data_IF_714529174952
#
_entry.id   IF_714529174952
#
_cell.length_a   1.000
_cell.length_b   1.000
_cell.length_c   1.000
_cell.angle_alpha   90.00
_cell.angle_beta   90.00
_cell.angle_gamma   90.00
#
_symmetry.space_group_name_H-M   'P 1'
#
loop_
_entity.id
_entity.type
_entity.pdbx_description
1 polymer ?
#
# COMPACT_ATOMS: atom_id res chain seq x y z
N UNK A 1 1.48 62.64 -0.46
CA UNK A 1 0.44 62.32 -0.37
C UNK A 1 0.72 61.22 -1.34
N UNK A 2 0.52 59.74 0.03
CA UNK A 2 0.99 58.45 -0.54
C UNK A 2 -0.19 57.45 -1.02
N UNK A 3 -0.04 57.78 -2.31
CA UNK A 3 -1.54 56.42 -2.95
C UNK A 3 -0.81 54.83 -3.27
N UNK A 4 -1.10 54.51 -1.95
CA UNK A 4 -0.42 52.92 -2.36
C UNK A 4 -1.52 51.98 -3.13
N UNK A 5 -1.45 51.64 -4.21
CA UNK A 5 -2.34 51.08 -4.81
C UNK A 5 -1.95 49.29 -4.37
N UNK A 6 -3.62 49.37 -3.63
CA UNK A 6 -3.79 47.89 -2.95
C UNK A 6 -4.92 47.22 -4.33
N UNK A 7 -4.49 46.18 -4.72
CA UNK A 7 -4.95 45.03 -5.40
C UNK A 7 -6.33 44.63 -4.82
N UNK A 8 -7.09 45.27 -6.19
CA UNK A 8 -8.89 45.38 -5.36
C UNK A 8 -8.55 43.62 -5.13
N UNK A 9 -9.23 43.37 -4.43
CA UNK A 9 -9.40 41.93 -3.02
C UNK A 9 -10.59 41.60 -4.24
N UNK A 10 -10.50 40.69 -5.16
CA UNK A 10 -11.95 39.79 -6.00
C UNK A 10 -12.38 39.65 -5.04
N UNK A 11 -14.04 40.55 -4.95
CA UNK A 11 -15.25 39.77 -3.64
C UNK A 11 -15.16 38.34 -3.73
N UNK A 12 -15.31 37.74 -3.10
CA UNK A 12 -15.53 36.11 -2.53
C UNK A 12 -16.90 35.68 -3.40
N UNK A 13 -17.22 34.83 -4.01
CA UNK A 13 -18.33 35.47 -4.57
C UNK A 13 -19.08 34.40 -3.37
N UNK A 14 -20.34 34.95 -3.41
CA UNK A 14 -21.39 34.22 -2.29
C UNK A 14 -21.59 32.89 -2.56
N UNK A 15 -21.59 32.18 -1.80
CA UNK A 15 -21.73 30.78 -2.17
C UNK A 15 -22.54 30.16 -0.69
N UNK A 16 -24.06 29.69 -1.28
CA UNK A 16 -24.60 28.77 -0.24
C UNK A 16 -24.10 27.84 0.51
N UNK A 17 -24.86 27.63 1.17
CA UNK A 17 -24.34 25.93 2.34
C UNK A 17 -24.60 24.84 1.11
N UNK A 18 -25.83 24.76 0.67
CA UNK A 18 -25.93 23.81 -0.42
C UNK A 18 -24.67 23.30 -1.17
N UNK A 19 -24.23 25.05 -1.80
CA UNK A 19 -23.65 24.96 -2.88
C UNK A 19 -22.20 24.45 -2.20
N UNK A 20 -21.70 25.17 -1.06
CA UNK A 20 -20.78 24.57 -0.69
C UNK A 20 -20.76 22.98 -0.30
N UNK A 21 -21.50 22.22 -0.15
CA UNK A 21 -22.36 20.88 0.71
C UNK A 21 -21.93 20.29 -0.95
N UNK A 22 -22.16 20.69 -2.28
CA UNK A 22 -22.18 20.24 -3.11
C UNK A 22 -20.81 20.24 -4.02
N UNK A 23 -20.11 20.97 -4.06
CA UNK A 23 -18.39 20.86 -4.03
C UNK A 23 -17.77 20.24 -3.25
N UNK A 24 -18.01 19.86 -1.76
CA UNK A 24 -17.54 18.68 -1.02
C UNK A 24 -17.82 17.61 -1.43
N UNK A 25 -19.00 17.44 -1.85
CA UNK A 25 -19.23 16.32 -2.69
C UNK A 25 -18.59 15.58 -3.57
N UNK A 26 -18.90 16.56 -4.45
CA UNK A 26 -17.96 16.32 -6.10
C UNK A 26 -16.47 16.07 -5.44
N UNK A 27 -15.76 16.85 -4.63
CA UNK A 27 -14.60 17.07 -4.42
C UNK A 27 -14.52 15.55 -3.78
N UNK A 28 -14.91 14.89 -3.21
CA UNK A 28 -15.03 13.50 -2.50
C UNK A 28 -15.43 12.74 -3.24
N UNK A 29 -16.12 12.87 -4.35
CA UNK A 29 -16.67 11.36 -5.44
C UNK A 29 -15.11 11.25 -6.08
N UNK A 30 -14.70 12.89 -6.74
CA UNK A 30 -13.22 12.53 -7.33
C UNK A 30 -12.03 12.20 -6.66
N UNK A 31 -11.77 11.70 -5.53
CA UNK A 31 -10.70 11.57 -4.89
C UNK A 31 -11.38 10.19 -4.63
N UNK A 32 -12.20 9.57 -4.18
CA UNK A 32 -12.52 8.01 -3.83
C UNK A 32 -12.64 7.48 -5.63
N UNK A 33 -12.92 8.29 -6.96
CA UNK A 33 -12.51 7.83 -8.26
C UNK A 33 -11.36 7.29 -8.24
N UNK A 34 -10.27 8.52 -7.74
CA UNK A 34 -8.49 8.22 -8.07
C UNK A 34 -8.20 7.31 -6.65
N UNK A 35 -8.63 6.77 -5.94
CA UNK A 35 -8.28 5.78 -4.99
C UNK A 35 -8.61 4.72 -5.27
N UNK A 36 -10.08 4.50 -6.33
CA UNK A 36 -10.46 3.23 -6.79
C UNK A 36 -9.09 3.07 -8.11
N UNK A 37 -9.22 3.95 -8.38
CA UNK A 37 -7.85 3.76 -9.68
C UNK A 37 -6.60 2.69 -9.61
N UNK A 38 -5.93 4.33 -8.27
CA UNK A 38 -5.09 3.01 -7.47
C UNK A 38 -5.05 1.81 -7.09
N UNK A 39 -6.04 1.30 -5.88
CA UNK A 39 -6.38 0.47 -5.55
C UNK A 39 -6.71 -0.95 -6.79
N UNK A 40 -7.10 -0.52 -8.22
CA UNK A 40 -7.35 -1.36 -9.38
C UNK A 40 -6.15 -1.69 -9.84
N UNK A 41 -4.85 -0.58 -9.86
CA UNK A 41 -3.60 -0.59 -9.75
C UNK A 41 -2.49 -1.55 -8.92
N UNK A 42 -2.75 -1.48 -7.91
CA UNK A 42 -2.05 -2.46 -6.80
C UNK A 42 -2.42 -3.59 -6.52
N UNK A 43 -3.39 -3.99 -7.23
CA UNK A 43 -4.16 -4.95 -7.31
C UNK A 43 -3.57 -5.68 -8.25
N UNK A 44 -3.67 -5.20 -9.72
CA UNK A 44 -2.52 -5.64 -11.39
C UNK A 44 -1.39 -6.02 -11.14
N UNK A 45 -0.44 -4.92 -10.05
CA UNK A 45 0.76 -4.89 -10.10
C UNK A 45 1.05 -6.21 -9.19
N UNK A 46 0.39 -6.41 -7.83
CA UNK A 46 0.28 -7.57 -7.00
C UNK A 46 0.53 -8.91 -7.55
N UNK A 47 -0.46 -9.01 -8.49
CA UNK A 47 -0.83 -10.18 -8.99
C UNK A 47 0.29 -10.69 -10.11
N UNK A 48 0.82 -9.43 -10.56
CA UNK A 48 2.03 -9.65 -11.94
C UNK A 48 3.34 -9.94 -10.70
N UNK A 49 3.56 -9.31 -9.97
CA UNK A 49 4.79 -9.10 -8.97
C UNK A 49 4.99 -10.36 -8.11
N UNK A 50 4.85 -11.77 -8.15
CA UNK A 50 4.62 -12.67 -7.37
C UNK A 50 5.04 -12.51 -5.83
N UNK A 51 5.97 -11.12 -5.30
CA UNK A 51 6.20 -11.09 -4.07
C UNK A 51 7.18 -11.80 -3.68
N UNK A 52 8.13 -12.91 -4.45
CA UNK A 52 8.70 -13.92 -3.78
C UNK A 52 9.68 -13.63 -3.15
N UNK A 53 10.52 -12.29 -2.98
CA UNK A 53 11.66 -11.63 -2.73
C UNK A 53 10.80 -10.55 -1.43
N UNK A 54 9.84 -10.77 -1.35
CA UNK A 54 9.11 -9.73 0.14
C UNK A 54 9.73 -10.41 1.52
N UNK A 55 10.48 -9.83 2.29
CA UNK A 55 10.78 -10.52 3.45
C UNK A 55 9.79 -10.32 4.18
N UNK A 56 8.31 -9.66 3.74
CA UNK A 56 7.29 -9.59 5.35
C UNK A 56 6.99 -11.15 5.59
N UNK A 57 7.04 -11.80 5.57
CA UNK A 57 6.88 -13.54 5.62
C UNK A 57 7.98 -14.31 5.74
N UNK A 58 8.78 -14.38 6.55
CA UNK A 58 9.41 -15.53 7.07
C UNK A 58 8.60 -16.93 7.41
N UNK A 59 8.56 -17.61 6.62
CA UNK A 59 7.83 -18.86 6.76
C UNK A 59 9.06 -20.05 7.24
N UNK A 60 8.31 -20.81 8.48
CA UNK A 60 9.11 -21.72 9.83
C UNK A 60 8.90 -22.42 8.98
N UNK A 61 9.97 -23.54 8.47
CA UNK A 61 9.88 -25.00 7.72
C UNK A 61 10.66 -25.65 9.06
N UNK A 62 9.76 -26.78 9.45
CA UNK A 62 10.04 -27.34 10.27
C UNK A 62 10.56 -29.09 9.92
N UNK A 63 12.15 -29.64 10.11
CA UNK A 63 12.42 -31.08 9.97
C UNK A 63 12.02 -32.04 10.56
N UNK A 64 11.25 -32.77 10.94
CA UNK A 64 11.41 -33.91 11.80
C UNK A 64 12.27 -35.13 11.51
N UNK A 65 12.99 -35.40 12.19
CA UNK A 65 13.60 -36.67 12.24
C UNK A 65 13.46 -37.39 13.53
N UNK A 66 14.06 -38.71 13.25
CA UNK A 66 13.59 -39.80 13.94
C UNK A 66 14.81 -39.85 15.46
N UNK A 67 15.99 -40.04 15.26
CA UNK A 67 16.53 -40.23 16.57
C UNK A 67 17.33 -38.34 16.88
N UNK A 68 17.58 -38.06 18.26
CA UNK A 68 18.31 -37.23 18.88
C UNK A 68 19.85 -36.95 17.97
N UNK A 69 20.37 -38.17 17.99
CA UNK A 69 21.55 -37.94 17.43
C UNK A 69 22.15 -37.28 16.16
N UNK A 70 20.76 -37.80 15.25
CA UNK A 70 20.71 -37.12 14.14
C UNK A 70 19.83 -35.89 13.95
N UNK A 71 19.13 -35.34 14.72
CA UNK A 71 19.09 -33.78 15.25
C UNK A 71 20.41 -33.07 15.32
N UNK A 72 20.90 -33.70 16.28
CA UNK A 72 22.48 -33.29 16.28
C UNK A 72 23.54 -32.61 15.30
N UNK A 73 23.56 -33.90 14.46
CA UNK A 73 24.62 -33.81 13.05
C UNK A 73 23.75 -33.36 11.71
N UNK A 74 22.39 -32.91 11.99
CA UNK A 74 21.44 -32.24 11.24
C UNK A 74 22.02 -31.30 9.97
N UNK A 75 22.71 -31.52 8.46
CA UNK A 75 22.82 -30.92 7.46
C UNK A 75 21.93 -30.79 6.54
N UNK A 76 21.31 -29.54 6.55
CA UNK A 76 20.15 -29.06 5.52
C UNK A 76 20.76 -29.19 3.90
N UNK A 77 22.26 -28.79 3.77
CA UNK A 77 22.25 -29.16 2.06
C UNK A 77 21.84 -30.61 1.39
N UNK A 78 22.67 -31.48 2.95
CA UNK A 78 22.55 -32.93 2.83
C UNK A 78 21.05 -33.31 2.42
N UNK A 79 20.54 -32.89 3.46
CA UNK A 79 18.85 -33.23 3.86
C UNK A 79 18.42 -33.43 1.98
N UNK A 80 18.23 -31.88 1.45
CA UNK A 80 17.83 -31.51 0.50
C UNK A 80 18.61 -31.51 -1.32
N UNK A 81 19.45 -32.08 -0.71
CA UNK A 81 20.16 -32.65 -2.35
C UNK A 81 20.54 -31.57 -3.06
N UNK A 82 20.97 -30.08 -1.78
CA UNK A 82 21.16 -28.72 -2.55
C UNK A 82 22.53 -28.43 -2.27
N UNK A 83 22.80 -27.51 -3.58
CA UNK A 83 24.23 -26.72 -3.27
C UNK A 83 23.61 -25.76 -1.83
N UNK A 84 25.14 -25.47 -0.83
CA UNK A 84 24.50 -24.43 0.16
C UNK A 84 24.36 -23.40 -0.29
N UNK A 85 24.79 -22.34 -1.54
CA UNK A 85 24.13 -21.11 -2.32
C UNK A 85 22.29 -21.08 -2.47
N UNK A 86 21.55 -22.15 -2.53
CA UNK A 86 19.95 -22.16 -2.37
C UNK A 86 19.72 -22.15 -1.05
N UNK A 87 20.42 -22.43 0.17
CA UNK A 87 19.74 -22.57 1.44
C UNK A 87 19.07 -21.29 1.95
N UNK A 88 19.20 -20.42 1.48
CA UNK A 88 18.93 -18.54 1.97
C UNK A 88 17.06 -18.65 1.03
N UNK A 89 17.32 -19.45 -0.11
CA UNK A 89 16.40 -19.11 -1.18
C UNK A 89 14.39 -19.82 -0.59
N UNK A 90 13.39 -19.32 -0.56
CA UNK A 90 12.54 -20.63 0.14
C UNK A 90 11.96 -20.93 -1.54
N UNK A 91 12.39 -20.66 -2.67
CA UNK A 91 11.83 -21.16 -3.70
C UNK A 91 13.11 -21.58 -4.79
N UNK A 92 12.76 -22.60 -5.97
CA UNK A 92 13.30 -23.24 -6.76
C UNK A 92 14.22 -23.14 -6.01
N UNK A 93 14.60 -24.36 -5.46
CA UNK A 93 15.79 -24.74 -4.78
C UNK A 93 16.54 -26.28 -5.59
N UNK A 94 16.97 -26.14 -6.67
CA UNK A 94 16.89 -27.42 -8.51
C UNK A 94 17.94 -28.08 -7.13
N UNK A 95 18.06 -29.71 -6.74
CA UNK A 95 19.30 -30.42 -7.08
C UNK A 95 20.20 -30.61 -7.33
N UNK A 96 21.17 -30.88 -6.97
CA UNK A 96 22.49 -31.50 -7.72
C UNK A 96 22.06 -32.33 -8.78
N UNK A 97 21.69 -33.05 -8.90
CA UNK A 97 21.20 -34.03 -9.97
C UNK A 97 20.97 -33.07 -11.31
N UNK A 98 19.60 -32.54 -11.24
CA UNK A 98 18.74 -31.66 -11.62
C UNK A 98 19.88 -30.63 -12.36
N UNK A 99 20.63 -30.11 -11.64
CA UNK A 99 22.08 -28.93 -12.15
C UNK A 99 22.57 -29.78 -13.14
N UNK A 100 23.33 -30.48 -13.08
CA UNK A 100 24.07 -31.42 -13.61
C UNK A 100 23.15 -31.78 -15.46
N UNK A 101 22.22 -32.28 -14.94
CA UNK A 101 21.16 -32.63 -16.40
C UNK A 101 21.09 -31.34 -17.39
N UNK A 102 19.96 -30.13 -16.21
CA UNK A 102 19.77 -29.00 -17.19
C UNK A 102 20.49 -28.23 -17.85
N UNK A 103 20.34 -27.31 -18.97
CA UNK A 103 21.47 -26.43 -19.40
C UNK A 103 20.69 -25.22 -19.37
N UNK A 104 21.23 -24.00 -18.15
CA UNK A 104 20.82 -22.91 -17.88
C UNK A 104 22.00 -22.11 -19.02
N UNK A 105 20.90 -21.33 -19.85
CA UNK A 105 21.49 -20.68 -20.63
C UNK A 105 21.01 -19.32 -20.51
N UNK A 106 20.87 -18.77 -19.74
CA UNK A 106 20.60 -17.20 -19.75
C UNK A 106 21.65 -16.20 -19.93
N UNK A 107 21.14 -15.29 -20.63
CA UNK A 107 22.43 -14.22 -21.33
C UNK A 107 22.45 -12.99 -20.14
N UNK A 108 23.41 -12.94 -19.78
CA UNK A 108 23.92 -12.26 -18.62
C UNK A 108 22.95 -10.66 -18.41
N UNK A 109 23.37 -9.97 -19.71
CA UNK A 109 22.29 -8.75 -20.10
C UNK A 109 21.23 -8.98 -20.27
N UNK A 110 20.35 -10.07 -20.59
CA UNK A 110 18.90 -9.94 -20.50
C UNK A 110 18.28 -10.39 -18.84
N UNK A 111 19.43 -11.18 -17.86
CA UNK A 111 19.04 -11.14 -16.63
C UNK A 111 18.94 -10.11 -16.24
N UNK A 112 20.13 -9.04 -16.24
CA UNK A 112 19.75 -7.52 -15.62
C UNK A 112 19.29 -6.98 -16.09
N UNK A 113 18.70 -6.49 -16.67
CA UNK A 113 17.65 -6.27 -17.55
C UNK A 113 16.11 -6.45 -17.19
N UNK A 114 16.25 -8.11 -16.81
CA UNK A 114 14.95 -8.49 -15.85
C UNK A 114 15.06 -7.90 -14.70
N UNK A 115 16.06 -8.03 -13.95
CA UNK A 115 16.31 -7.75 -12.39
C UNK A 115 16.18 -6.31 -12.23
N UNK A 116 16.44 -5.30 -13.34
CA UNK A 116 16.01 -3.91 -13.23
C UNK A 116 14.53 -3.49 -13.36
N UNK A 117 14.13 -4.69 -14.63
CA UNK A 117 12.21 -3.78 -14.60
C UNK A 117 11.81 -4.42 -13.29
N UNK A 118 11.93 -5.90 -12.89
CA UNK A 118 11.43 -5.79 -11.85
C UNK A 118 11.60 -5.34 -10.42
N UNK A 119 12.51 -4.53 -10.11
CA UNK A 119 13.20 -3.29 -9.16
C UNK A 119 12.48 -1.93 -9.40
N UNK A 120 12.26 -1.84 -10.86
CA UNK A 120 11.35 -0.58 -10.99
C UNK A 120 9.78 -0.56 -10.66
N UNK A 121 9.51 -1.57 -10.79
CA UNK A 121 7.87 -1.92 -10.50
C UNK A 121 7.52 -2.58 -9.22
N UNK A 122 8.74 -2.80 -8.21
CA UNK A 122 8.76 -2.93 -6.45
C UNK A 122 8.64 -1.34 -6.23
N UNK A 123 9.18 -0.55 -6.74
CA UNK A 123 9.41 0.65 -6.57
C UNK A 123 7.87 1.41 -6.79
N UNK A 124 7.58 1.27 -8.01
CA UNK A 124 6.51 1.82 -8.43
C UNK A 124 4.91 0.98 -7.24
N UNK A 125 5.17 -0.26 -7.09
CA UNK A 125 4.19 -0.87 -6.40
C UNK A 125 4.08 0.24 -5.27
N UNK A 126 5.40 0.24 -4.48
CA UNK A 126 5.33 0.81 -3.16
C UNK A 126 4.78 2.41 -2.75
N UNK A 127 5.32 3.15 -4.01
CA UNK A 127 4.75 4.59 -4.32
C UNK A 127 3.17 4.29 -4.25
N UNK A 128 2.61 3.19 -4.84
CA UNK A 128 1.25 3.91 -5.34
C UNK A 128 0.35 3.32 -3.67
N UNK A 129 1.27 2.29 -3.16
CA UNK A 129 0.75 1.99 -1.43
C UNK A 129 0.24 2.83 -0.90
N UNK A 130 1.77 3.98 -1.00
CA UNK A 130 1.38 5.15 -0.28
C UNK A 130 1.01 6.14 -0.63
N UNK A 131 0.69 6.11 -2.18
CA UNK A 131 -0.17 7.43 -2.41
C UNK A 131 -1.65 6.69 -2.45
N UNK A 132 -2.12 5.81 -2.63
CA UNK A 132 -3.61 5.37 -2.01
C UNK A 132 -4.19 5.19 -0.18
N UNK A 133 -2.95 5.38 0.59
CA UNK A 133 -3.00 5.46 1.86
C UNK A 133 -3.41 7.28 2.30
N UNK A 134 -2.84 8.18 0.76
CA UNK A 134 -2.72 9.45 1.43
C UNK A 134 -3.87 9.85 0.80
N UNK A 135 -4.60 9.32 -0.62
CA UNK A 135 -5.71 9.83 -0.84
C UNK A 135 -6.99 9.05 0.00
N UNK A 136 -6.74 7.74 1.07
CA UNK A 136 -7.76 7.60 1.77
C UNK A 136 -7.71 8.46 2.91
N UNK A 137 -6.61 9.42 3.45
CA UNK A 137 -6.68 9.82 4.33
C UNK A 137 -7.53 11.31 4.16
N UNK A 138 -7.18 12.34 2.86
CA UNK A 138 -7.98 13.00 1.80
C UNK A 138 -9.43 12.71 1.80
N UNK A 139 -9.76 11.28 1.41
CA UNK A 139 -11.30 11.23 1.33
C UNK A 139 -12.35 11.49 2.92
N UNK A 140 -11.15 10.45 3.43
CA UNK A 140 -11.87 10.58 5.30
C UNK A 140 -11.79 12.30 5.66
N UNK A 141 -10.72 13.17 5.82
CA UNK A 141 -10.94 14.70 5.75
C UNK A 141 -12.16 14.99 5.15
N UNK A 142 -12.64 15.06 3.96
CA UNK A 142 -13.42 14.76 3.15
C UNK A 142 -14.79 15.01 3.63
N UNK A 143 -15.18 13.72 4.40
CA UNK A 143 -16.14 13.22 5.08
C UNK A 143 -16.34 14.26 6.11
N UNK A 144 -15.34 14.15 6.86
CA UNK A 144 -15.51 15.05 8.20
C UNK A 144 -16.04 16.47 8.10
N UNK A 145 -15.60 16.61 6.95
CA UNK A 145 -15.78 18.13 6.43
C UNK A 145 -17.24 18.35 6.18
N UNK A 146 -17.77 17.19 5.58
CA UNK A 146 -19.12 17.13 4.92
C UNK A 146 -20.12 16.91 6.00
N UNK A 147 -19.63 15.84 7.27
CA UNK A 147 -20.09 15.61 8.66
C UNK A 147 -20.11 16.74 9.41
N UNK A 148 -19.28 17.52 9.29
CA UNK A 148 -19.10 18.89 10.16
C UNK A 148 -20.47 19.95 9.45
N UNK A 149 -20.43 19.96 8.44
CA UNK A 149 -21.68 20.48 7.46
C UNK A 149 -22.88 20.33 8.15
N UNK A 150 -23.22 18.89 8.15
CA UNK A 150 -24.17 18.44 8.56
C UNK A 150 -24.85 19.11 9.90
N UNK A 151 -25.82 19.79 10.40
CA UNK A 151 -26.71 20.51 11.71
C UNK A 151 -27.33 19.48 12.20
N UNK A 152 -27.75 18.62 11.30
CA UNK A 152 -29.40 18.11 11.88
C UNK A 152 -28.87 16.93 12.80
N UNK A 153 -27.62 16.20 13.23
CA UNK A 153 -26.90 15.52 14.31
C UNK A 153 -26.13 15.87 15.63
N UNK A 154 -26.66 16.14 16.72
CA UNK A 154 -25.72 16.14 17.47
C UNK A 154 -23.85 15.50 17.46
N UNK A 155 -23.16 15.83 17.46
CA UNK A 155 -22.01 15.18 17.47
C UNK A 155 -20.67 16.10 18.08
N UNK A 156 -20.11 15.16 18.87
CA UNK A 156 -19.04 15.62 20.08
C UNK A 156 -17.39 15.65 19.23
N UNK A 157 -16.51 16.59 19.09
CA UNK A 157 -15.13 16.11 18.74
C UNK A 157 -14.74 15.32 19.70
N UNK A 158 -14.41 14.23 19.21
CA UNK A 158 -13.41 13.33 19.72
C UNK A 158 -11.95 13.44 19.58
N UNK A 159 -11.28 13.10 18.60
CA UNK A 159 -9.66 13.87 18.13
C UNK A 159 -9.78 15.21 16.99
N UNK A 160 -8.65 15.90 16.96
CA UNK A 160 -8.43 16.66 16.25
C UNK A 160 -7.76 15.97 14.51
N UNK A 161 -7.97 16.87 13.70
CA UNK A 161 -7.55 16.22 12.22
C UNK A 161 -6.33 16.53 12.57
N UNK A 162 -5.31 15.54 12.08
CA UNK A 162 -3.89 15.09 12.57
C UNK A 162 -3.61 15.36 10.54
N UNK A 163 -1.88 15.08 10.14
CA UNK A 163 -1.48 14.89 8.31
C UNK A 163 -2.31 13.28 8.55
N UNK A 164 -2.05 12.45 9.26
CA UNK A 164 -2.52 10.96 8.99
C UNK A 164 -3.80 10.43 9.02
N UNK A 165 -4.11 11.19 10.00
CA UNK A 165 -6.15 10.78 10.54
C UNK A 165 -7.07 11.86 10.10
N UNK A 166 -8.41 11.46 9.59
CA UNK A 166 -9.00 12.66 9.83
C UNK A 166 -9.73 13.37 11.07
N UNK A 167 -10.58 14.29 11.25
CA UNK A 167 -11.09 14.45 12.58
C UNK A 167 -12.33 13.37 12.60
N UNK A 168 -12.13 12.83 14.38
CA UNK A 168 -12.97 12.05 14.67
C UNK A 168 -14.27 12.97 15.56
N UNK A 169 -15.51 12.17 15.29
CA UNK A 169 -16.79 12.44 15.98
C UNK A 169 -17.58 11.54 16.67
N UNK A 170 -18.13 11.40 18.05
CA UNK A 170 -19.02 10.94 18.36
C UNK A 170 -20.25 11.78 18.54
N UNK A 171 -21.70 10.62 17.55
CA UNK A 171 -22.91 11.00 17.10
C UNK A 171 -23.31 10.50 18.81
N UNK A 172 -24.19 10.95 19.11
CA UNK A 172 -25.62 11.22 19.98
C UNK A 172 -26.14 9.85 19.98
N UNK A 173 -26.30 9.06 20.56
CA UNK A 173 -27.21 7.45 20.14
C UNK A 173 -28.94 7.84 19.90
N UNK A 174 -28.45 7.96 19.17
CA UNK A 174 -30.13 8.65 17.84
C UNK A 174 -30.35 8.00 17.20
N UNK A 175 -31.69 6.77 17.38
CA UNK A 175 -31.92 6.57 16.29
C UNK A 175 -32.53 6.98 14.82
N UNK A 176 -32.05 7.05 13.67
CA UNK A 176 -32.63 7.78 12.40
C UNK A 176 -34.35 7.72 12.42
N UNK A 177 -34.83 8.60 12.44
CA UNK A 177 -36.77 8.54 12.20
C UNK A 177 -36.83 8.24 10.47
#
# INVERSE_FOLDING_TARGET
MDGDHQLRQTSEPVVSEEQHKMMATQDKKYVLFRLSKELKKIEKLKKTLHLIDSSEKKNTHTIFVDNEDEAASFNVAKFFDTHPAFLDRTFNRPTLETLKKERFSIDPDELQAAMESKNAAYKELSKRIDRAKELKVIAEKLDAKLLGMDKKHRKKKVASETKESAAQYKFAFQRQK
#
